data_IF_793658626107
#
_entry.id   IF_793658626107
#
_cell.length_a   1.000
_cell.length_b   1.000
_cell.length_c   1.000
_cell.angle_alpha   90.00
_cell.angle_beta   90.00
_cell.angle_gamma   90.00
#
_symmetry.space_group_name_H-M   'P 1'
#
loop_
_entity.id
_entity.type
_entity.pdbx_description
1 polymer ?
#
# COMPACT_ATOMS: atom_id res chain seq x y z
N UNK A 1 5.54 -16.68 -5.05
CA UNK A 1 4.62 -17.47 -4.21
C UNK A 1 2.77 -17.53 -4.74
N UNK A 2 2.27 -18.10 -4.11
CA UNK A 2 0.88 -18.42 -4.30
C UNK A 2 -0.22 -17.66 -2.60
N UNK A 3 -0.70 -16.54 -3.04
CA UNK A 3 -0.71 -16.03 -1.77
C UNK A 3 -2.73 -16.21 -1.38
N UNK A 4 -2.99 -16.79 -2.53
CA UNK A 4 -4.93 -17.10 -2.19
C UNK A 4 -5.10 -15.82 -3.14
N UNK A 5 -5.18 -14.87 -3.16
CA UNK A 5 -5.33 -13.72 -3.53
C UNK A 5 -4.70 -13.43 -4.43
N UNK A 6 -3.61 -13.39 -4.58
CA UNK A 6 -2.62 -12.91 -5.87
C UNK A 6 -1.77 -14.37 -6.08
N UNK A 7 -0.49 -14.30 -7.41
CA UNK A 7 0.20 -15.08 -7.40
C UNK A 7 1.53 -13.79 -7.87
N UNK A 8 2.20 -14.10 -7.05
CA UNK A 8 3.66 -12.98 -6.99
C UNK A 8 5.11 -13.97 -7.47
N UNK A 9 5.81 -13.08 -7.95
CA UNK A 9 7.33 -13.47 -8.08
C UNK A 9 8.18 -12.15 -7.66
N UNK A 10 9.42 -12.57 -6.54
CA UNK A 10 10.08 -11.74 -5.52
C UNK A 10 11.60 -12.00 -6.30
N UNK A 11 12.00 -10.93 -6.34
CA UNK A 11 13.09 -10.62 -6.65
C UNK A 11 13.74 -9.17 -6.18
N UNK A 12 14.71 -9.00 -6.19
CA UNK A 12 15.54 -7.26 -5.76
C UNK A 12 16.32 -6.85 -6.97
N UNK A 13 15.95 -5.90 -6.47
CA UNK A 13 17.49 -4.75 -7.28
C UNK A 13 18.02 -4.98 -6.92
N UNK A 14 19.29 -4.14 -7.81
CA UNK A 14 20.80 -4.37 -7.47
C UNK A 14 21.31 -3.53 -6.22
N UNK A 15 20.40 -3.04 -5.50
CA UNK A 15 20.69 -2.37 -4.40
C UNK A 15 19.77 -3.04 -3.09
N UNK A 16 19.67 -4.60 -3.48
CA UNK A 16 18.82 -4.78 -2.67
C UNK A 16 17.55 -4.83 -2.06
N UNK A 17 16.55 -3.72 -2.85
CA UNK A 17 14.99 -3.67 -2.79
C UNK A 17 14.08 -4.97 -3.10
N UNK A 18 13.60 -5.10 -2.35
CA UNK A 18 12.69 -6.01 -2.51
C UNK A 18 11.25 -6.14 -3.52
N UNK A 19 11.72 -6.14 -4.74
CA UNK A 19 10.27 -6.25 -5.98
C UNK A 19 9.46 -7.24 -5.53
N UNK A 20 8.11 -7.33 -5.95
CA UNK A 20 6.92 -7.91 -5.88
C UNK A 20 6.17 -7.89 -7.06
N UNK A 21 6.39 -8.45 -8.12
CA UNK A 21 5.84 -8.32 -9.33
C UNK A 21 4.16 -9.67 -9.12
N UNK A 22 3.19 -9.27 -9.59
CA UNK A 22 1.96 -10.05 -9.10
C UNK A 22 0.77 -9.65 -10.03
N UNK A 23 0.34 -10.54 -9.73
CA UNK A 23 -1.46 -10.34 -10.17
C UNK A 23 -2.17 -10.42 -9.32
N UNK A 24 -3.38 -10.15 -9.46
CA UNK A 24 -4.46 -10.80 -8.52
C UNK A 24 -5.51 -11.25 -9.13
N UNK A 25 -6.06 -12.76 -8.52
CA UNK A 25 -6.78 -13.52 -8.95
C UNK A 25 -8.11 -12.97 -8.63
N UNK A 26 -9.26 -13.21 -9.55
CA UNK A 26 -10.48 -12.95 -9.48
C UNK A 26 -11.12 -12.74 -7.76
N UNK A 27 -11.87 -11.90 -7.54
CA UNK A 27 -11.95 -11.81 -6.33
C UNK A 27 -12.97 -13.00 -5.79
N UNK A 28 -13.54 -13.53 -6.48
CA UNK A 28 -13.95 -15.02 -6.09
C UNK A 28 -13.40 -16.02 -5.55
N UNK A 29 -11.68 -15.95 -5.61
CA UNK A 29 -10.93 -16.48 -5.06
C UNK A 29 -10.72 -16.59 -3.81
N UNK A 30 -11.02 -15.32 -3.43
CA UNK A 30 -10.50 -14.57 -2.27
C UNK A 30 -10.70 -15.49 -0.60
N UNK A 31 -10.27 -15.73 0.08
CA UNK A 31 -10.71 -15.88 1.56
C UNK A 31 -11.17 -14.56 2.03
N UNK A 32 -12.86 -14.28 1.84
CA UNK A 32 -13.09 -13.08 2.39
C UNK A 32 -13.90 -13.40 3.73
N UNK A 33 -13.64 -13.00 4.63
CA UNK A 33 -14.67 -13.24 6.27
C UNK A 33 -15.61 -12.32 6.32
N UNK A 34 -16.10 -12.98 7.11
CA UNK A 34 -17.24 -11.86 7.85
C UNK A 34 -16.99 -10.53 8.61
N UNK A 35 -15.73 -10.70 9.12
CA UNK A 35 -15.38 -9.33 9.65
C UNK A 35 -14.21 -8.77 8.71
N UNK A 36 -14.78 -8.72 7.94
CA UNK A 36 -13.80 -7.73 6.65
C UNK A 36 -11.98 -8.33 6.58
N UNK A 37 -11.42 -9.86 7.25
CA UNK A 37 -10.24 -10.09 7.04
C UNK A 37 -10.47 -10.89 5.81
N UNK A 38 -9.06 -10.49 5.04
CA UNK A 38 -9.11 -11.88 3.65
C UNK A 38 -7.55 -12.34 3.78
N UNK A 39 -7.91 -13.65 4.20
CA UNK A 39 -6.54 -14.32 4.53
C UNK A 39 -5.76 -14.91 3.36
N UNK A 40 -4.72 -14.11 3.35
CA UNK A 40 -3.89 -14.42 2.80
C UNK A 40 -2.82 -15.64 2.97
N UNK A 41 -2.63 -16.73 2.31
CA UNK A 41 -1.50 -17.66 2.24
C UNK A 41 0.07 -17.63 1.87
N UNK A 42 0.68 -18.88 1.83
CA UNK A 42 2.51 -18.69 1.44
C UNK A 42 1.97 -20.25 0.79
N UNK A 43 1.99 -20.30 -0.67
CA UNK A 43 2.52 -22.09 -1.01
C UNK A 43 3.15 -21.59 -2.31
N UNK A 44 3.49 -22.74 -2.59
CA UNK A 44 4.37 -22.82 -3.82
C UNK A 44 3.56 -21.84 -5.03
N UNK A 45 4.63 -21.48 -5.95
CA UNK A 45 3.72 -20.98 -6.98
C UNK A 45 3.54 -22.08 -8.12
N UNK A 46 2.40 -22.23 -9.01
CA UNK A 46 2.78 -23.00 -10.34
C UNK A 46 3.46 -22.38 -11.06
N UNK A 47 4.81 -22.41 -11.35
CA UNK A 47 5.67 -21.83 -12.45
C UNK A 47 5.39 -22.59 -13.94
N UNK A 48 5.27 -23.55 -13.72
CA UNK A 48 5.10 -24.41 -15.23
C UNK A 48 3.95 -24.13 -15.70
N UNK A 49 2.87 -23.84 -15.10
CA UNK A 49 1.07 -22.83 -15.53
C UNK A 49 1.97 -21.70 -16.44
N UNK A 50 2.63 -20.92 -15.40
CA UNK A 50 2.55 -19.70 -15.89
C UNK A 50 3.90 -19.73 -16.95
N UNK A 51 4.64 -20.96 -17.11
CA UNK A 51 5.34 -20.52 -18.28
C UNK A 51 4.41 -21.24 -19.47
N UNK A 52 4.09 -22.07 -19.11
CA UNK A 52 2.63 -22.30 -20.68
C UNK A 52 1.81 -21.61 -20.86
N UNK A 53 0.77 -20.26 -20.16
CA UNK A 53 0.16 -19.31 -20.19
C UNK A 53 0.97 -18.26 -21.19
N UNK A 54 2.14 -17.74 -20.35
CA UNK A 54 3.40 -16.93 -21.07
C UNK A 54 3.17 -16.88 -22.59
N UNK A 55 3.79 -15.09 -22.90
CA UNK A 55 3.55 -14.96 -24.48
C UNK A 55 5.05 -14.03 -24.79
N UNK A 56 6.35 -14.84 -25.36
CA UNK A 56 7.47 -13.54 -25.30
C UNK A 56 6.83 -12.79 -25.95
N UNK A 57 7.48 -11.61 -25.52
CA UNK A 57 7.23 -10.27 -25.71
C UNK A 57 8.33 -9.68 -26.36
N UNK A 58 8.28 -8.79 -27.79
CA UNK A 58 9.96 -8.67 -28.12
C UNK A 58 9.69 -7.37 -29.30
N UNK A 59 10.16 -6.41 -28.52
CA UNK A 59 10.75 -5.97 -27.09
C UNK A 59 9.74 -6.26 -26.36
N UNK A 60 10.64 -6.51 -24.68
CA UNK A 60 9.73 -6.54 -23.66
C UNK A 60 9.17 -5.27 -23.08
N UNK A 61 7.49 -5.14 -22.80
CA UNK A 61 7.19 -3.40 -22.37
C UNK A 61 6.33 -4.22 -21.45
N UNK A 62 6.19 -3.47 -20.37
CA UNK A 62 5.15 -4.21 -19.60
C UNK A 62 3.99 -3.71 -19.70
N UNK A 63 2.91 -4.35 -19.57
CA UNK A 63 1.11 -4.18 -19.62
C UNK A 63 1.28 -2.66 -19.65
N UNK A 64 0.17 -1.97 -20.42
CA UNK A 64 -0.03 -0.60 -20.20
C UNK A 64 -1.09 -0.20 -18.54
N UNK A 65 -1.65 -1.20 -18.07
CA UNK A 65 -2.10 -1.40 -16.77
C UNK A 65 -1.49 -1.42 -16.02
N UNK A 66 -0.03 -1.33 -16.05
CA UNK A 66 0.86 -2.17 -14.72
C UNK A 66 0.79 -0.73 -13.85
N UNK A 67 0.56 -1.18 -12.28
CA UNK A 67 0.49 -0.16 -11.68
C UNK A 67 1.32 -0.52 -10.35
N UNK A 68 1.58 0.18 -9.33
CA UNK A 68 1.61 0.27 -8.06
C UNK A 68 0.79 -0.03 -7.19
N UNK A 69 0.54 -1.64 -6.68
CA UNK A 69 -0.36 -1.79 -6.39
C UNK A 69 -0.47 -2.01 -4.84
N UNK A 70 0.85 -2.32 -3.89
CA UNK A 70 0.99 -2.17 -2.31
C UNK A 70 2.69 -1.61 -2.20
N UNK A 71 2.49 -1.20 -1.05
CA UNK A 71 4.31 -1.23 0.05
C UNK A 71 4.03 -1.89 1.09
N UNK A 72 5.55 -2.52 0.83
CA UNK A 72 6.02 -3.03 2.19
C UNK A 72 6.94 -3.22 2.75
N UNK A 73 6.89 -1.87 4.24
CA UNK A 73 7.55 -1.19 5.01
C UNK A 73 8.24 -2.28 6.24
N UNK A 74 9.37 -2.23 6.26
CA UNK A 74 9.77 -2.83 7.29
C UNK A 74 10.29 -1.66 8.36
N UNK A 75 9.64 -2.37 10.00
CA UNK A 75 9.21 -1.54 10.87
C UNK A 75 9.62 -1.76 12.17
N UNK A 76 10.08 -1.06 13.03
CA UNK A 76 10.67 -1.84 14.53
C UNK A 76 9.44 -2.43 15.07
N UNK A 77 8.16 -2.20 14.86
CA UNK A 77 7.00 -2.56 15.61
C UNK A 77 5.84 -2.40 14.64
N UNK A 78 5.55 -3.62 13.98
CA UNK A 78 4.50 -3.93 13.09
C UNK A 78 2.82 -3.69 13.64
N UNK A 79 2.60 -3.91 14.78
CA UNK A 79 1.75 -3.57 15.30
C UNK A 79 1.38 -1.95 15.86
N UNK A 80 1.96 -1.29 15.97
CA UNK A 80 2.29 0.31 16.33
C UNK A 80 2.12 0.79 15.32
N UNK A 81 2.79 0.73 14.20
CA UNK A 81 3.36 0.74 12.83
C UNK A 81 1.22 0.57 12.38
N UNK A 82 0.98 -0.10 12.31
CA UNK A 82 -0.67 -0.62 11.92
C UNK A 82 -1.69 0.03 12.74
N UNK A 83 -1.39 0.11 13.95
CA UNK A 83 -2.66 1.16 14.59
C UNK A 83 -2.58 2.33 14.60
N UNK A 84 -0.83 2.99 13.86
CA UNK A 84 -0.81 4.21 13.52
C UNK A 84 -1.50 4.43 12.28
N UNK A 85 -1.34 3.68 11.14
CA UNK A 85 -1.79 3.67 9.90
C UNK A 85 -3.74 3.35 9.68
N UNK A 86 -3.65 2.84 10.66
CA UNK A 86 -5.69 2.62 11.00
C UNK A 86 -5.89 3.99 12.08
N UNK A 87 -5.61 4.14 12.70
CA UNK A 87 -6.02 5.17 13.20
C UNK A 87 -5.96 6.79 12.64
N UNK A 88 -4.57 6.91 12.05
CA UNK A 88 -4.13 8.09 11.27
C UNK A 88 -4.95 8.74 10.18
N UNK A 89 -4.49 7.66 9.12
CA UNK A 89 -5.07 7.71 7.77
C UNK A 89 -6.38 6.73 7.72
N UNK A 90 -6.91 5.95 8.46
CA UNK A 90 -8.33 5.18 8.26
C UNK A 90 -8.05 3.86 7.62
N UNK A 91 -6.98 3.37 7.45
CA UNK A 91 -7.01 1.72 6.99
C UNK A 91 -7.80 0.99 8.18
N UNK A 92 -7.97 -0.12 7.01
CA UNK A 92 -8.89 -1.31 7.94
C UNK A 92 -7.88 -2.28 7.71
N UNK A 93 -7.96 -3.34 9.04
CA UNK A 93 -6.91 -4.23 8.98
C UNK A 93 -7.80 -5.47 8.19
N UNK A 94 -7.11 -5.50 7.40
CA UNK A 94 -7.21 -7.46 6.64
C UNK A 94 -6.59 -8.02 6.96
N UNK A 95 -5.51 -8.48 7.65
CA UNK A 95 -4.87 -9.94 7.88
C UNK A 95 -3.95 -9.14 8.85
N UNK A 96 -3.64 -9.59 10.13
CA UNK A 96 -2.88 -9.27 11.17
C UNK A 96 -2.13 -10.96 11.58
N UNK A 97 -0.52 -10.94 11.73
CA UNK A 97 0.32 -11.87 12.14
C UNK A 97 0.89 -11.36 13.28
N UNK A 98 1.60 -11.76 14.57
CA UNK A 98 2.66 -11.44 15.49
C UNK A 98 3.48 -10.33 14.66
N UNK A 99 4.23 -10.62 13.69
CA UNK A 99 5.27 -10.27 13.07
C UNK A 99 4.87 -8.86 11.48
N UNK A 100 3.90 -8.95 11.20
CA UNK A 100 2.92 -8.08 10.03
C UNK A 100 1.50 -7.76 10.09
N UNK A 101 1.19 -6.97 9.76
CA UNK A 101 0.16 -6.12 9.32
C UNK A 101 -0.29 -5.75 7.78
N UNK A 102 -0.97 -6.69 7.36
CA UNK A 102 -1.82 -5.75 5.76
C UNK A 102 -3.32 -5.32 5.57
N UNK A 103 -2.74 -3.91 5.57
CA UNK A 103 -3.88 -3.06 5.79
C UNK A 103 -4.27 -2.56 4.61
N UNK A 104 -5.63 -1.81 4.26
CA UNK A 104 -6.02 -1.28 2.96
C UNK A 104 -7.42 -0.28 3.47
N UNK A 105 -7.25 0.20 2.57
CA UNK A 105 -8.79 1.21 2.02
C UNK A 105 -9.67 0.45 1.37
N UNK A 106 -11.28 0.08 1.38
CA UNK A 106 -12.11 -0.69 1.17
C UNK A 106 -11.60 -2.26 0.98
N UNK A 107 -12.01 -2.55 -0.13
CA UNK A 107 -12.05 -4.28 0.16
C UNK A 107 -11.00 -5.04 -0.60
N UNK A 108 -9.74 -4.20 -0.58
CA UNK A 108 -8.87 -4.98 -1.72
C UNK A 108 -7.56 -5.54 -0.08
N UNK A 109 -7.04 -6.44 -0.80
CA UNK A 109 -5.81 -7.23 0.39
C UNK A 109 -5.72 -6.77 1.11
N UNK A 110 -4.65 -5.41 0.37
CA UNK A 110 -3.91 -4.61 1.23
C UNK A 110 -3.12 -3.52 0.10
N UNK A 111 -2.94 -2.21 0.99
CA UNK A 111 -2.66 -1.65 -0.40
C UNK A 111 -1.01 -1.21 0.91
N UNK A 112 -0.94 -1.39 1.83
CA UNK A 112 0.36 -1.40 2.90
C UNK A 112 -0.08 -2.26 3.32
N UNK A 113 1.62 -2.80 3.79
CA UNK A 113 2.13 -3.87 4.63
C UNK A 113 2.88 -3.39 5.39
N UNK A 114 3.33 -3.90 7.12
CA UNK A 114 3.93 -3.29 8.05
C UNK A 114 4.87 -4.80 9.12
N UNK A 115 5.89 -5.11 8.43
CA UNK A 115 6.45 -6.31 9.15
C UNK A 115 7.75 -5.61 9.79
N UNK A 116 8.16 -6.28 11.05
CA UNK A 116 9.60 -6.37 11.90
C UNK A 116 10.42 -7.59 11.42
N UNK A 117 10.11 -8.01 10.60
CA UNK A 117 11.29 -9.07 10.32
C UNK A 117 12.81 -8.86 10.01
N UNK A 118 12.95 -7.79 9.53
CA UNK A 118 14.37 -7.30 9.76
C UNK A 118 14.85 -7.05 11.44
N UNK A 119 13.91 -7.17 12.11
CA UNK A 119 14.42 -7.03 13.55
C UNK A 119 14.09 -5.44 14.39
N UNK A 120 13.79 -5.44 15.65
CA UNK A 120 13.37 -4.52 15.87
C UNK A 120 14.18 -3.04 16.34
N UNK A 121 15.18 -3.29 16.07
CA UNK A 121 16.34 -2.64 16.11
C UNK A 121 16.80 -1.67 15.27
N UNK A 122 15.60 -1.60 14.51
CA UNK A 122 15.75 -0.58 13.21
C UNK A 122 15.52 0.94 13.36
N UNK A 123 16.61 1.69 12.94
CA UNK A 123 16.53 3.16 13.40
C UNK A 123 15.60 3.97 12.44
N UNK A 124 14.81 4.89 13.17
CA UNK A 124 14.83 5.91 12.34
C UNK A 124 14.96 6.43 10.83
N UNK A 125 14.64 6.53 9.97
CA UNK A 125 14.46 6.71 8.34
C UNK A 125 15.24 7.92 8.82
N UNK A 126 16.34 8.19 7.89
CA UNK A 126 17.10 9.38 8.26
C UNK A 126 16.96 9.83 6.74
N UNK A 127 17.62 11.37 6.41
CA UNK A 127 17.21 11.78 5.24
C UNK A 127 18.06 11.38 4.49
N UNK A 128 19.19 11.28 4.84
CA UNK A 128 20.66 11.11 4.08
C UNK A 128 21.25 9.83 3.80
N UNK A 129 20.43 8.98 4.34
CA UNK A 129 20.51 7.16 4.13
C UNK A 129 19.34 6.56 2.95
N UNK A 130 19.91 5.95 2.26
CA UNK A 130 19.42 5.28 1.28
C UNK A 130 18.15 4.56 1.92
N UNK A 131 17.04 4.30 0.85
CA UNK A 131 15.62 3.54 0.80
C UNK A 131 14.37 4.62 0.79
N UNK A 132 13.41 4.05 1.08
CA UNK A 132 12.09 4.93 0.69
C UNK A 132 12.52 6.43 1.29
N UNK A 133 12.21 7.09 0.41
CA UNK A 133 12.13 8.65 1.13
C UNK A 133 11.07 9.47 1.38
N UNK A 134 9.56 8.75 0.38
CA UNK A 134 8.24 8.80 1.03
C UNK A 134 7.61 8.22 -0.22
N UNK A 135 6.03 7.94 0.48
CA UNK A 135 5.36 7.19 -0.41
C UNK A 135 4.13 8.49 -0.22
N UNK A 136 3.01 8.65 -1.55
CA UNK A 136 1.90 9.05 -1.43
C UNK A 136 0.95 8.26 -1.94
N UNK A 137 -0.35 9.13 -1.07
CA UNK A 137 -1.57 8.65 -0.89
C UNK A 137 -2.24 9.69 -1.85
N UNK A 138 -2.97 9.41 -2.31
CA UNK A 138 -3.83 10.25 -3.27
C UNK A 138 -5.27 9.90 -3.06
N UNK A 139 -5.99 10.81 -2.35
CA UNK A 139 -7.22 10.62 -1.36
C UNK A 139 -8.11 11.58 -2.82
N UNK A 140 -8.95 11.19 -2.97
CA UNK A 140 -10.03 11.09 -4.06
C UNK A 140 -11.36 12.10 -3.51
N UNK A 141 -12.05 11.70 -3.00
CA UNK A 141 -13.17 12.01 -1.77
C UNK A 141 -12.68 12.78 -1.00
N UNK A 142 -13.47 14.18 -0.93
CA UNK A 142 -12.73 15.41 -0.34
C UNK A 142 -13.66 15.10 1.43
N UNK A 143 -14.86 14.35 1.74
CA UNK A 143 -15.41 14.28 3.18
C UNK A 143 -14.12 13.25 3.69
N UNK A 144 -13.61 12.56 2.91
CA UNK A 144 -12.64 11.47 3.35
C UNK A 144 -11.44 11.97 4.07
N UNK A 145 -10.67 12.87 2.57
CA UNK A 145 -9.44 14.36 3.19
C UNK A 145 -9.52 14.67 4.46
N UNK A 146 -10.55 15.22 4.60
CA UNK A 146 -11.52 16.47 5.81
C UNK A 146 -11.51 15.31 7.17
N UNK A 147 -11.57 13.79 6.85
CA UNK A 147 -11.49 13.19 8.20
C UNK A 147 -10.33 12.23 8.28
N UNK A 148 -9.54 12.31 7.34
CA UNK A 148 -8.56 12.54 7.57
C UNK A 148 -7.42 13.51 8.15
N UNK A 149 -7.67 15.17 7.63
CA UNK A 149 -7.22 15.80 8.76
C UNK A 149 -7.42 16.03 9.80
N UNK A 150 -8.99 15.65 10.41
CA UNK A 150 -9.70 15.55 11.88
C UNK A 150 -8.93 14.56 12.73
N UNK A 151 -7.93 13.27 12.17
CA UNK A 151 -7.48 12.24 12.79
C UNK A 151 -6.43 12.51 12.68
N UNK A 152 -5.64 13.34 12.08
CA UNK A 152 -4.27 13.76 12.93
C UNK A 152 -4.16 14.74 13.60
N UNK A 153 -5.01 15.57 13.60
CA UNK A 153 -5.39 16.62 14.78
C UNK A 153 -5.99 15.94 16.16
N UNK A 154 -6.65 14.59 16.20
CA UNK A 154 -6.73 13.89 17.37
C UNK A 154 -5.90 13.01 17.76
N UNK A 155 -4.60 12.77 16.59
CA UNK A 155 -4.11 11.79 17.04
C UNK A 155 -2.79 12.59 17.72
N UNK A 156 -2.62 13.50 17.41
CA UNK A 156 -1.17 15.02 17.54
C UNK A 156 0.01 14.34 16.83
N UNK A 157 -0.68 13.62 15.93
CA UNK A 157 0.41 13.53 14.59
C UNK A 157 0.84 14.83 14.12
N UNK A 158 2.61 15.06 14.06
CA UNK A 158 3.42 15.97 13.65
C UNK A 158 3.11 16.29 12.34
N UNK A 159 2.38 17.17 11.71
CA UNK A 159 2.36 17.71 10.43
C UNK A 159 4.02 18.59 10.08
N UNK A 160 4.41 18.02 8.96
CA UNK A 160 6.02 18.54 8.51
C UNK A 160 6.22 19.56 7.27
N UNK A 161 4.83 19.72 6.84
CA UNK A 161 4.12 20.31 5.74
C UNK A 161 2.73 20.69 5.65
N UNK A 162 2.13 21.26 5.07
CA UNK A 162 0.73 21.58 4.92
C UNK A 162 0.92 22.68 3.84
N UNK A 163 0.06 22.27 2.36
CA UNK A 163 0.28 22.97 1.11
C UNK A 163 -1.67 23.40 0.83
N UNK A 164 -2.05 23.95 0.19
CA UNK A 164 -3.46 24.04 0.07
C UNK A 164 -4.06 22.45 -0.67
N UNK A 165 -2.90 21.46 -1.41
CA UNK A 165 -3.00 20.40 -1.96
C UNK A 165 -3.10 19.37 -1.52
N UNK A 166 -1.65 19.42 -0.13
CA UNK A 166 -1.17 18.18 0.46
C UNK A 166 -0.90 18.48 1.57
N UNK A 167 -0.74 18.00 2.62
CA UNK A 167 -0.18 17.04 4.09
C UNK A 167 1.20 15.87 4.20
N UNK A 168 2.01 16.70 4.53
CA UNK A 168 2.96 15.70 4.90
C UNK A 168 2.97 15.19 6.43
N UNK A 169 2.74 14.03 7.05
CA UNK A 169 3.23 13.37 8.61
C UNK A 169 4.48 12.90 7.91
N UNK A 170 4.95 12.27 9.51
CA UNK A 170 5.92 11.04 9.41
C UNK A 170 4.84 9.98 10.44
N UNK A 171 5.49 8.51 9.32
CA UNK A 171 4.69 7.57 10.77
C UNK A 171 5.68 7.32 11.91
N UNK A 172 5.64 6.22 13.00
CA UNK A 172 6.60 5.73 13.87
C UNK A 172 7.78 5.54 13.44
N UNK A 173 8.12 5.11 12.30
CA UNK A 173 9.29 4.89 12.28
C UNK A 173 10.14 6.07 11.59
N UNK A 174 9.86 7.25 11.07
CA UNK A 174 10.06 8.51 10.31
C UNK A 174 9.66 8.39 8.58
N UNK A 175 9.68 7.00 8.39
CA UNK A 175 8.94 7.37 6.85
C UNK A 175 7.84 8.65 6.66
N UNK A 176 8.36 9.42 6.05
CA UNK A 176 7.48 10.45 5.15
C UNK A 176 6.08 9.98 4.24
N UNK A 177 4.77 10.28 4.83
CA UNK A 177 4.04 10.23 3.98
C UNK A 177 3.05 11.20 3.76
N UNK A 178 2.91 11.54 2.18
CA UNK A 178 2.21 12.82 1.96
C UNK A 178 0.73 12.08 1.64
N UNK A 179 0.09 13.36 2.20
CA UNK A 179 -1.57 12.86 1.64
C UNK A 179 -2.03 13.99 0.56
N UNK A 180 -2.05 13.52 -0.38
CA UNK A 180 -1.85 14.67 -1.70
C UNK A 180 -3.56 14.87 -2.25
N UNK A 181 -4.44 15.58 -2.39
CA UNK A 181 -5.71 16.01 -2.45
C UNK A 181 -6.01 15.90 -3.53
N UNK A 182 -6.42 14.93 -4.82
CA UNK A 182 -6.62 14.99 -6.36
C UNK A 182 -7.68 16.19 -6.27
N UNK A 183 -6.59 16.93 -7.41
CA UNK A 183 -7.24 18.11 -8.11
C UNK A 183 -8.33 17.57 -9.28
N UNK A 184 -7.78 16.67 -9.81
CA UNK A 184 -8.62 15.98 -11.35
C UNK A 184 -9.53 15.77 -11.24
N UNK A 185 -10.49 15.12 -10.36
CA UNK A 185 -11.78 14.26 -10.11
C UNK A 185 -13.03 15.65 -9.73
N UNK A 186 -12.24 16.42 -9.77
CA UNK A 186 -13.67 18.22 -10.56
C UNK A 186 -13.83 17.85 -12.13
N UNK A 187 -13.16 17.00 -13.03
CA UNK A 187 -13.20 17.09 -14.28
C UNK A 187 -14.05 15.79 -14.86
N UNK A 188 -13.29 14.98 -14.13
CA UNK A 188 -14.04 13.73 -14.58
C UNK A 188 -15.11 13.04 -13.59
N UNK A 189 -16.01 13.81 -13.26
CA UNK A 189 -17.04 13.58 -12.35
C UNK A 189 -18.28 13.97 -13.29
N UNK A 190 -17.95 14.94 -14.46
CA UNK A 190 -18.68 15.33 -15.27
C UNK A 190 -19.67 14.65 -16.09
N UNK A 191 -18.65 13.38 -16.56
CA UNK A 191 -18.50 12.21 -17.41
C UNK A 191 -18.78 10.76 -17.42
N UNK A 192 -18.73 10.06 -15.97
CA UNK A 192 -19.20 9.11 -15.87
C UNK A 192 -19.33 8.44 -14.26
N UNK A 193 -20.71 8.32 -13.94
CA UNK A 193 -20.23 8.31 -12.09
C UNK A 193 -19.85 6.88 -12.00
N UNK A 194 -18.42 6.54 -10.98
CA UNK A 194 -18.18 5.63 -10.47
C UNK A 194 -18.35 5.76 -8.64
N UNK A 195 -18.45 5.27 -7.97
CA UNK A 195 -19.52 5.27 -6.65
C UNK A 195 -18.60 5.12 -5.38
N UNK A 196 -16.97 4.49 -5.70
CA UNK A 196 -16.19 3.87 -4.42
C UNK A 196 -14.94 5.33 -4.75
N UNK A 197 -14.67 5.62 -3.59
CA UNK A 197 -13.77 6.48 -3.13
C UNK A 197 -12.52 5.29 -2.95
N UNK A 198 -11.99 5.45 -4.04
CA UNK A 198 -10.45 4.69 -4.20
C UNK A 198 -9.08 5.10 -3.41
N UNK A 199 -8.41 4.69 -3.26
CA UNK A 199 -7.10 5.35 -2.47
C UNK A 199 -6.29 5.24 -3.73
N UNK A 200 -5.06 5.49 -4.32
CA UNK A 200 -4.56 4.90 -4.75
C UNK A 200 -2.77 5.45 -4.55
N UNK A 201 -1.81 4.47 -4.26
CA UNK A 201 -0.56 4.84 -3.70
C UNK A 201 0.20 4.71 -4.92
N UNK A 202 0.76 6.03 -5.06
CA UNK A 202 1.92 6.19 -6.23
C UNK A 202 3.05 6.47 -5.40
N UNK A 203 4.27 6.16 -6.18
CA UNK A 203 5.85 6.35 -5.46
C UNK A 203 6.39 7.27 -6.88
N UNK A 204 6.68 8.10 -6.52
CA UNK A 204 7.42 9.25 -7.08
C UNK A 204 8.70 9.23 -6.65
N UNK A 205 9.68 8.94 -7.82
CA UNK A 205 11.08 9.05 -7.66
C UNK A 205 12.02 10.54 -7.65
#
# INVERSE_FOLDING_TARGET
ANHGYSNAIYLSDAEGNGIEVYYDKDESFWDRRPDGTIVGITERLDADHLLDISKTISPYELPADTIIGHIHLSVRDSKVSSAFYQSVLNFLDKFTVPSASWIAHGDYHHHLAVNNWAGNNLNDRQKDFPGLAYFEIIVTDKDEYLKLIQNIKATNTTIRKETDDAIFIKDPNGIEVRLIKSIWLKCLKKENGSPNGEAYIMKKN
#
